data_IF_824855292428
#
_entry.id   IF_824855292428
#
_cell.length_a   1.000
_cell.length_b   1.000
_cell.length_c   1.000
_cell.angle_alpha   90.00
_cell.angle_beta   90.00
_cell.angle_gamma   90.00
#
_symmetry.space_group_name_H-M   'P 1'
#
loop_
_entity.id
_entity.type
_entity.pdbx_description
1 polymer ?
#
# COMPACT_ATOMS: atom_id res chain seq x y z
N UNK A 1 7.13 3.76 -4.64
CA UNK A 1 6.71 5.41 -4.12
C UNK A 1 6.74 6.60 -4.79
N UNK A 2 7.92 6.33 -5.96
CA UNK A 2 8.19 6.90 -6.89
C UNK A 2 7.59 8.16 -7.71
N UNK A 3 6.82 7.39 -8.13
CA UNK A 3 5.52 8.03 -9.39
C UNK A 3 4.85 9.10 -8.29
N UNK A 4 4.40 8.21 -7.06
CA UNK A 4 3.70 9.14 -6.48
C UNK A 4 4.51 10.05 -5.26
N UNK A 5 5.42 10.24 -5.31
CA UNK A 5 6.34 11.68 -4.90
C UNK A 5 6.49 12.29 -5.93
N UNK A 6 6.42 12.11 -7.30
CA UNK A 6 6.70 12.97 -8.43
C UNK A 6 5.23 13.70 -8.56
N UNK A 7 3.80 13.09 -8.38
CA UNK A 7 2.89 13.63 -8.27
C UNK A 7 2.29 14.66 -7.38
N UNK A 8 3.11 14.44 -5.74
CA UNK A 8 2.75 15.00 -4.85
C UNK A 8 3.79 16.59 -4.98
N UNK A 9 4.67 16.03 -5.82
CA UNK A 9 5.35 17.59 -5.89
C UNK A 9 5.18 18.48 -6.93
N UNK A 10 3.95 18.03 -7.76
CA UNK A 10 3.31 18.93 -8.60
C UNK A 10 2.18 19.61 -8.08
N UNK A 11 1.31 18.70 -7.32
CA UNK A 11 -0.25 18.93 -7.29
C UNK A 11 -0.03 19.05 -5.73
N UNK A 12 0.71 18.87 -4.50
CA UNK A 12 0.53 18.81 -3.22
C UNK A 12 -0.72 18.13 -2.71
N UNK A 13 -1.00 16.95 -3.36
CA UNK A 13 -1.57 16.01 -3.25
C UNK A 13 -1.62 14.70 -3.59
N UNK A 14 -2.53 13.61 -2.66
CA UNK A 14 -1.85 12.17 -2.84
C UNK A 14 -2.43 11.55 -3.54
N UNK A 15 -2.09 11.02 -4.87
CA UNK A 15 -3.01 10.58 -5.96
C UNK A 15 -3.24 9.01 -5.60
N UNK A 16 -4.52 8.74 -6.21
CA UNK A 16 -5.19 7.11 -6.03
C UNK A 16 -4.50 6.58 -7.53
N UNK A 17 -4.17 5.24 -7.82
CA UNK A 17 -3.35 4.63 -8.45
C UNK A 17 -3.42 5.43 -10.35
N UNK A 18 -5.19 5.32 -10.50
CA UNK A 18 -5.06 5.92 -11.47
C UNK A 18 -4.64 7.36 -12.41
N UNK A 19 -4.46 8.22 -11.34
CA UNK A 19 -4.27 9.51 -11.78
C UNK A 19 -2.68 9.35 -11.41
N UNK A 20 -2.16 8.90 -10.97
CA UNK A 20 -0.50 8.69 -10.89
C UNK A 20 0.17 7.69 -11.97
N UNK A 21 -0.89 7.30 -12.97
CA UNK A 21 -0.21 6.30 -14.18
C UNK A 21 0.08 4.70 -12.99
N UNK A 22 -0.32 4.43 -12.05
CA UNK A 22 0.44 3.15 -11.66
C UNK A 22 -0.54 1.99 -11.40
N UNK A 23 0.37 1.12 -11.59
CA UNK A 23 -1.08 -0.24 -11.79
C UNK A 23 -0.04 -1.56 -10.67
N UNK A 24 -0.47 -2.07 -9.56
CA UNK A 24 -0.17 -2.45 -8.94
C UNK A 24 0.58 -4.34 -9.56
N UNK A 25 1.29 -4.89 -8.50
CA UNK A 25 2.01 -6.22 -9.04
C UNK A 25 0.88 -7.12 -10.10
N UNK A 26 1.64 -7.72 -10.92
CA UNK A 26 0.60 -8.95 -11.42
C UNK A 26 -0.45 -8.58 -12.40
N UNK A 27 -1.44 -9.21 -12.19
CA UNK A 27 -3.27 -8.72 -13.28
C UNK A 27 -3.48 -8.42 -12.72
N UNK A 28 -4.33 -7.32 -13.65
CA UNK A 28 -5.30 -6.48 -12.81
C UNK A 28 -6.52 -7.02 -12.96
N UNK A 29 -7.24 -6.64 -11.53
CA UNK A 29 -8.53 -7.59 -11.48
C UNK A 29 -9.55 -6.16 -11.68
N UNK A 30 -9.17 -5.23 -11.35
CA UNK A 30 -10.20 -4.00 -11.63
C UNK A 30 -9.32 -2.48 -11.64
N UNK A 31 -9.84 -2.04 -12.70
CA UNK A 31 -9.03 -0.49 -12.67
C UNK A 31 -9.91 0.49 -11.47
N UNK A 32 -8.96 1.34 -11.22
CA UNK A 32 -9.76 2.31 -9.96
C UNK A 32 -11.11 2.97 -10.47
N UNK A 33 -11.03 3.66 -9.32
CA UNK A 33 -12.13 4.98 -9.75
C UNK A 33 -11.97 6.06 -9.11
N UNK A 34 -12.74 7.39 -8.84
CA UNK A 34 -12.24 8.60 -8.69
C UNK A 34 -12.29 8.33 -6.82
N UNK A 35 -12.32 7.28 -6.41
CA UNK A 35 -12.33 7.28 -4.92
C UNK A 35 -11.34 5.73 -4.55
N UNK A 36 -10.54 5.56 -5.41
CA UNK A 36 -9.74 4.25 -5.55
C UNK A 36 -10.15 3.30 -6.21
N UNK A 37 -9.52 2.13 -4.98
CA UNK A 37 -10.03 0.80 -5.41
C UNK A 37 -9.58 -0.18 -6.64
N UNK A 38 -8.33 0.54 -6.78
CA UNK A 38 -8.23 -0.15 -8.01
C UNK A 38 -7.32 -1.50 -7.77
N UNK A 39 -7.53 -2.61 -8.26
CA UNK A 39 -6.69 -3.70 -7.39
C UNK A 39 -5.78 -4.94 -8.49
N UNK A 40 -5.05 -5.69 -8.10
CA UNK A 40 -4.60 -6.64 -9.00
C UNK A 40 -3.85 -7.79 -7.88
N UNK A 41 -3.31 -8.73 -9.24
CA UNK A 41 -2.57 -9.84 -7.62
C UNK A 41 -1.77 -10.50 -8.52
N UNK A 42 -1.13 -11.28 -7.98
CA UNK A 42 0.00 -12.46 -8.24
C UNK A 42 -0.74 -13.84 -7.79
N UNK A 43 0.16 -14.86 -8.19
CA UNK A 43 -0.21 -15.96 -7.55
C UNK A 43 -0.39 -15.93 -5.93
N UNK A 44 0.01 -15.56 -4.74
CA UNK A 44 0.28 -15.38 -3.60
C UNK A 44 -0.75 -14.01 -3.04
N UNK A 45 -0.55 -12.97 -3.32
CA UNK A 45 -1.01 -12.05 -3.02
C UNK A 45 -2.25 -11.00 -3.97
N UNK A 46 -3.13 -10.30 -3.12
CA UNK A 46 -3.78 -9.54 -3.69
C UNK A 46 -3.39 -8.09 -3.31
N UNK A 47 -3.07 -7.24 -4.46
CA UNK A 47 -3.20 -5.34 -3.79
C UNK A 47 -4.06 -5.00 -4.52
N UNK A 48 -4.44 -3.65 -3.44
CA UNK A 48 -5.39 -2.83 -3.34
C UNK A 48 -5.14 -1.60 -3.12
N UNK A 49 -5.23 -0.54 -4.07
CA UNK A 49 -5.38 1.01 -4.11
C UNK A 49 -6.28 1.06 -2.63
N UNK A 50 -5.88 2.58 -2.39
CA UNK A 50 -6.86 2.56 -0.80
C UNK A 50 -8.41 2.85 -1.29
N UNK A 51 -8.86 2.18 -1.19
CA UNK A 51 -10.75 2.48 -0.94
C UNK A 51 -11.18 3.44 -0.26
N UNK A 52 -11.93 4.52 -0.63
CA UNK A 52 -12.61 5.64 0.30
C UNK A 52 -11.71 6.48 0.81
N UNK A 53 -10.13 6.29 0.66
CA UNK A 53 -9.56 7.40 1.01
C UNK A 53 -9.75 8.29 -0.35
N UNK A 54 -9.92 8.37 -1.55
CA UNK A 54 -9.70 9.95 -2.26
C UNK A 54 -11.08 10.15 -2.22
N UNK A 55 -10.64 11.10 -2.71
CA UNK A 55 -12.10 12.10 -3.86
C UNK A 55 -11.52 12.80 -4.82
N UNK A 56 -12.33 12.68 -6.15
CA UNK A 56 -11.96 13.09 -7.25
C UNK A 56 -10.21 12.99 -7.53
N UNK A 57 -10.08 11.43 -7.48
CA UNK A 57 -8.73 11.00 -7.62
C UNK A 57 -7.52 11.20 -6.59
N UNK A 58 -7.97 12.09 -5.59
CA UNK A 58 -6.91 12.81 -4.91
C UNK A 58 -7.20 12.48 -3.42
N UNK A 59 -6.44 12.31 -2.69
CA UNK A 59 -6.53 12.78 -1.28
C UNK A 59 -5.35 14.13 -0.41
N UNK A 60 -5.93 14.65 0.92
CA UNK A 60 -4.95 15.60 1.03
C UNK A 60 -3.75 15.21 1.51
N UNK A 61 -2.83 16.20 1.09
CA UNK A 61 -1.20 15.64 2.36
C UNK A 61 -1.31 16.03 3.28
N UNK A 62 -1.20 15.36 4.16
CA UNK A 62 -1.31 16.06 5.82
C UNK A 62 -0.38 14.46 6.79
N UNK A 63 -0.13 15.24 8.22
CA UNK A 63 0.53 14.41 9.07
C UNK A 63 -0.35 13.62 9.86
N UNK A 64 -1.89 13.66 9.53
CA UNK A 64 -2.40 12.37 9.61
C UNK A 64 -1.95 10.98 8.85
N UNK A 65 -1.94 11.73 7.27
CA UNK A 65 -1.69 10.93 6.26
C UNK A 65 -2.60 9.67 5.84
N UNK A 66 -2.44 8.79 4.37
CA UNK A 66 -3.73 8.04 3.98
C UNK A 66 -2.80 7.03 3.98
N UNK A 67 -3.49 5.97 4.04
CA UNK A 67 -2.79 4.54 3.42
C UNK A 67 -3.32 4.29 2.01
N UNK A 68 -2.21 4.53 1.27
CA UNK A 68 -2.03 4.38 -0.12
C UNK A 68 -2.53 3.17 -1.39
N UNK A 69 -2.05 2.52 -0.28
CA UNK A 69 -2.02 0.64 -1.11
C UNK A 69 -2.35 -0.04 0.51
N UNK A 70 -2.76 -1.27 0.19
CA UNK A 70 -2.44 -2.81 1.04
C UNK A 70 -2.25 -3.75 0.06
N UNK A 71 -1.37 -5.22 0.89
CA UNK A 71 -1.71 -6.26 0.21
C UNK A 71 -2.16 -6.99 1.44
N UNK A 72 -2.82 -8.15 1.32
CA UNK A 72 -3.07 -9.23 0.98
C UNK A 72 -2.32 -10.32 0.87
N UNK A 73 -2.01 -11.58 1.75
CA UNK A 73 -2.29 -13.05 1.34
C UNK A 73 -2.91 -13.87 1.11
N UNK A 74 -2.68 -14.10 -0.20
CA UNK A 74 -4.14 -14.98 -0.31
C UNK A 74 -4.48 -16.44 0.34
N UNK A 75 -3.10 -16.93 0.78
CA UNK A 75 -3.33 -18.31 1.53
C UNK A 75 -2.49 -17.65 3.09
N UNK A 76 -2.41 -18.82 4.00
CA UNK A 76 -1.59 -18.34 5.28
C UNK A 76 -0.28 -18.59 4.61
N UNK A 77 1.07 -17.42 5.10
CA UNK A 77 2.26 -17.63 5.21
C UNK A 77 2.96 -18.11 6.70
N UNK A 78 2.88 -19.33 6.90
CA UNK A 78 3.15 -19.56 8.36
C UNK A 78 2.23 -19.39 9.62
N UNK A 79 2.63 -18.79 10.45
CA UNK A 79 1.29 -17.97 11.32
C UNK A 79 1.02 -17.22 10.69
N UNK A 80 1.25 -16.42 9.46
CA UNK A 80 0.74 -14.66 8.94
C UNK A 80 -0.73 -15.23 8.96
N UNK A 81 -1.86 -14.55 9.40
CA UNK A 81 -3.42 -15.56 8.10
C UNK A 81 -3.52 -14.74 6.88
N UNK A 82 -4.35 -15.53 5.93
CA UNK A 82 -4.87 -14.77 4.88
C UNK A 82 -5.93 -13.78 4.79
N UNK A 83 -5.05 -12.45 4.74
CA UNK A 83 -5.45 -11.18 5.44
C UNK A 83 -5.34 -10.10 4.79
N UNK A 84 -5.36 -8.93 4.89
CA UNK A 84 -4.38 -7.70 4.49
C UNK A 84 -3.56 -7.22 5.83
N UNK A 85 -2.30 -7.57 5.41
CA UNK A 85 -1.30 -7.68 6.46
C UNK A 85 0.05 -6.66 5.59
N UNK A 86 -0.28 -6.06 4.85
CA UNK A 86 0.87 -5.03 4.93
C UNK A 86 0.52 -3.81 3.76
N UNK A 87 0.43 -2.48 4.69
CA UNK A 87 -0.01 -0.98 3.87
C UNK A 87 1.61 -0.44 3.85
N UNK A 88 1.12 0.23 2.98
CA UNK A 88 1.98 1.70 2.91
C UNK A 88 1.00 3.17 2.83
N UNK A 89 1.19 3.82 4.11
CA UNK A 89 1.21 4.84 4.43
C UNK A 89 1.71 6.02 3.38
N UNK A 90 1.35 7.19 3.05
CA UNK A 90 1.80 8.48 3.24
C UNK A 90 1.47 9.53 3.74
N UNK A 91 2.43 10.12 4.48
CA UNK A 91 2.11 11.78 4.91
C UNK A 91 3.02 12.80 4.48
N UNK A 92 2.58 13.67 4.84
CA UNK A 92 3.43 14.93 4.91
C UNK A 92 4.38 14.79 5.08
N UNK A 93 5.93 15.02 4.38
CA UNK A 93 7.25 15.11 5.12
C UNK A 93 7.08 16.53 5.79
N UNK A 94 7.80 16.42 7.17
CA UNK A 94 7.91 17.69 7.77
C UNK A 94 9.36 18.94 7.11
N UNK A 95 8.52 19.65 6.79
CA UNK A 95 9.64 20.91 6.25
C UNK A 95 9.47 21.59 4.89
N UNK A 96 8.57 21.08 3.78
CA UNK A 96 8.80 21.49 2.59
C UNK A 96 7.16 21.36 2.16
N UNK A 97 6.48 21.64 0.77
CA UNK A 97 5.12 22.01 0.77
C UNK A 97 5.46 20.76 -0.41
N UNK A 98 4.73 19.71 -1.20
CA UNK A 98 5.38 18.59 -2.41
C UNK A 98 5.86 17.84 -1.72
N UNK A 99 6.76 17.66 -0.78
CA UNK A 99 7.13 16.19 -0.08
C UNK A 99 6.46 15.66 0.75
N UNK A 100 6.66 14.09 0.63
CA UNK A 100 5.87 12.84 1.08
C UNK A 100 6.64 11.99 1.59
N UNK A 101 6.68 11.78 2.87
CA UNK A 101 7.08 10.48 3.44
C UNK A 101 6.20 9.00 3.49
N UNK A 102 6.76 8.22 3.27
CA UNK A 102 5.97 6.71 3.02
C UNK A 102 6.58 5.67 3.69
N UNK A 103 5.94 5.15 4.44
CA UNK A 103 5.60 3.85 5.57
C UNK A 103 5.00 2.97 5.62
N UNK A 104 5.72 2.17 5.62
CA UNK A 104 5.21 0.31 5.42
C UNK A 104 4.78 -0.15 6.72
N UNK A 105 3.81 -0.72 7.19
CA UNK A 105 3.21 -1.22 8.31
C UNK A 105 2.97 -2.17 8.18
N UNK A 106 2.91 -3.35 8.81
CA UNK A 106 2.06 -4.74 9.28
C UNK A 106 1.05 -4.19 10.05
N UNK A 107 -0.31 -5.03 9.61
CA UNK A 107 -1.32 -4.85 10.83
C UNK A 107 -1.27 -5.20 12.05
N UNK A 108 -1.39 -4.30 12.81
CA UNK A 108 -0.52 -4.32 14.61
C UNK A 108 -1.26 -5.63 15.05
N UNK A 109 -2.54 -6.91 14.67
CA UNK A 109 -2.87 -8.06 15.23
C UNK A 109 -1.80 -8.46 14.58
N UNK A 110 -1.78 -8.83 13.47
CA UNK A 110 -0.50 -9.32 12.68
C UNK A 110 1.06 -9.58 12.72
N UNK A 111 1.49 -8.39 13.96
CA UNK A 111 2.67 -7.66 13.64
C UNK A 111 3.86 -9.25 13.71
N UNK A 112 3.38 -10.12 14.96
CA UNK A 112 4.42 -11.20 15.46
C UNK A 112 4.42 -12.17 14.10
N UNK A 113 3.61 -12.21 13.70
CA UNK A 113 3.34 -13.52 12.64
C UNK A 113 3.45 -12.80 11.11
N UNK A 114 3.00 -11.88 10.79
CA UNK A 114 3.93 -11.26 9.53
C UNK A 114 4.88 -10.39 8.61
N UNK A 115 5.72 -10.69 10.34
CA UNK A 115 6.80 -9.78 10.40
C UNK A 115 7.94 -10.85 9.36
N UNK A 116 8.52 -10.20 8.44
CA UNK A 116 9.64 -10.84 7.60
C UNK A 116 10.77 -11.76 8.82
N UNK A 117 10.36 -12.90 8.76
CA UNK A 117 11.29 -13.77 9.98
C UNK A 117 12.90 -13.86 8.81
N UNK A 118 13.61 -13.59 9.38
CA UNK A 118 15.07 -13.61 8.87
C UNK A 118 15.06 -15.20 8.67
N UNK A 119 14.69 -15.47 7.16
CA UNK A 119 15.00 -16.98 6.52
C UNK A 119 16.42 -17.81 7.42
N UNK A 120 15.90 -18.58 8.65
CA UNK A 120 17.14 -19.52 9.03
C UNK A 120 16.50 -20.57 8.69
N UNK A 121 17.68 -21.86 8.31
CA UNK A 121 17.58 -23.16 8.19
C UNK A 121 17.28 -23.81 8.67
N UNK A 122 17.50 -23.42 9.81
CA UNK A 122 16.89 -24.36 11.43
C UNK A 122 15.09 -24.34 11.50
N UNK A 123 14.73 -23.04 10.78
CA UNK A 123 13.16 -23.70 11.01
C UNK A 123 12.44 -24.05 9.25
N UNK A 124 13.15 -24.23 8.13
CA UNK A 124 12.58 -24.97 7.21
C UNK A 124 12.57 -26.24 7.33
N UNK A 125 11.37 -27.10 7.12
CA UNK A 125 11.28 -28.41 7.22
C UNK A 125 11.12 -29.02 8.35
N UNK A 126 10.72 -28.06 9.30
CA UNK A 126 10.18 -28.83 10.63
C UNK A 126 9.14 -28.92 10.53
#
# INVERSE_FOLDING_TARGET
MKLQQAYISESVAIGNWQIIGYKGPGQEDATGSATGGAKSHTTNFEYTDAASAFTDNTAILNSTGVTGWSAKNLAQLNDCPAAINWTVKTTAASGSAGEASFTAAINPTNLANCTALTPNFDKIGK
#
